data_IF_729772968965
#
_entry.id   IF_729772968965
#
_cell.length_a   1.000
_cell.length_b   1.000
_cell.length_c   1.000
_cell.angle_alpha   90.00
_cell.angle_beta   90.00
_cell.angle_gamma   90.00
#
_symmetry.space_group_name_H-M   'P 1'
#
loop_
_entity.id
_entity.type
_entity.pdbx_description
1 polymer ?
#
# COMPACT_ATOMS: atom_id res chain seq x y z
N UNK A 1 7.09 35.50 53.42
CA UNK A 1 7.99 35.21 52.48
C UNK A 1 7.92 33.96 51.31
N UNK A 2 7.52 32.77 52.51
CA UNK A 2 7.49 31.94 51.56
C UNK A 2 5.96 31.16 50.55
N UNK A 3 5.34 31.70 50.87
CA UNK A 3 4.28 32.28 49.63
C UNK A 3 4.71 33.47 48.51
N UNK A 4 5.08 34.19 48.51
CA UNK A 4 6.28 34.81 47.16
C UNK A 4 6.82 34.36 46.29
N UNK A 5 7.69 33.19 47.39
CA UNK A 5 8.39 32.32 46.52
C UNK A 5 7.89 31.61 45.63
N UNK A 6 6.37 30.90 46.39
CA UNK A 6 5.84 29.69 45.47
C UNK A 6 5.35 30.73 44.41
N UNK A 7 4.93 31.53 44.52
CA UNK A 7 3.59 32.57 43.04
C UNK A 7 4.66 32.97 42.33
N UNK A 8 6.46 33.24 42.48
CA UNK A 8 7.10 33.48 41.17
C UNK A 8 7.80 31.72 40.69
N UNK A 9 7.81 31.02 41.62
CA UNK A 9 7.77 29.57 40.91
C UNK A 9 6.93 29.43 40.35
N UNK A 10 5.60 29.29 40.67
CA UNK A 10 4.35 29.18 39.57
C UNK A 10 4.35 30.02 37.98
N UNK A 11 4.41 31.54 38.44
CA UNK A 11 4.75 31.96 37.26
C UNK A 11 5.81 31.98 36.36
N UNK A 12 6.76 31.59 36.47
CA UNK A 12 7.88 30.84 35.60
C UNK A 12 7.77 29.81 34.67
N UNK A 13 6.88 28.64 35.72
CA UNK A 13 6.86 27.41 35.31
C UNK A 13 5.50 27.88 34.15
N UNK A 14 4.40 28.63 34.64
CA UNK A 14 3.63 28.63 33.93
C UNK A 14 3.30 28.56 32.28
N UNK A 15 4.68 29.55 31.70
CA UNK A 15 4.76 29.57 30.23
C UNK A 15 5.20 28.05 29.35
N UNK A 16 5.74 27.50 30.51
CA UNK A 16 6.44 26.10 29.96
C UNK A 16 5.58 25.27 30.14
N UNK A 17 3.91 25.11 30.73
CA UNK A 17 3.65 24.03 30.69
C UNK A 17 2.55 24.52 29.30
N UNK A 18 2.10 22.89 28.57
CA UNK A 18 1.38 22.69 28.19
C UNK A 18 -0.07 23.15 28.65
N UNK A 19 -0.96 23.89 27.81
CA UNK A 19 -2.74 23.64 28.75
C UNK A 19 -3.31 22.80 27.74
N UNK A 20 -4.28 21.97 28.95
CA UNK A 20 -4.88 21.16 28.45
C UNK A 20 -5.48 20.91 27.03
N UNK A 21 -6.25 22.22 26.52
CA UNK A 21 -6.97 22.25 25.73
C UNK A 21 -6.03 22.20 24.25
N UNK A 22 -4.26 22.70 24.59
CA UNK A 22 -3.34 22.21 23.15
C UNK A 22 -2.72 20.66 23.36
N UNK A 23 -3.12 20.00 24.62
CA UNK A 23 -2.86 18.51 24.67
C UNK A 23 -3.97 17.73 23.87
N UNK A 24 -5.14 18.15 23.96
CA UNK A 24 -6.48 17.52 22.96
C UNK A 24 -6.53 18.09 21.85
N UNK A 25 -5.61 19.05 21.15
CA UNK A 25 -5.99 19.25 19.88
C UNK A 25 -4.76 18.62 19.66
N UNK A 26 -3.85 18.48 20.02
CA UNK A 26 -2.40 17.17 19.36
C UNK A 26 -2.95 16.00 19.18
N UNK A 27 -3.97 15.49 20.53
CA UNK A 27 -4.41 14.23 20.56
C UNK A 27 -5.28 13.73 19.14
N UNK A 28 -6.10 14.63 19.14
CA UNK A 28 -6.98 14.73 17.97
C UNK A 28 -6.39 14.80 16.70
N UNK A 29 -5.51 15.47 16.11
CA UNK A 29 -4.62 16.02 15.39
C UNK A 29 -3.83 14.64 15.01
N UNK A 30 -3.08 14.24 16.13
CA UNK A 30 -2.60 12.61 15.94
C UNK A 30 -3.14 11.50 15.40
N UNK A 31 -4.29 11.42 15.94
CA UNK A 31 -5.41 10.63 15.55
C UNK A 31 -5.75 11.02 13.92
N UNK A 32 -6.64 12.33 13.53
CA UNK A 32 -6.92 12.65 12.25
C UNK A 32 -5.68 11.69 11.29
N UNK A 33 -4.60 12.45 11.75
CA UNK A 33 -3.06 11.93 10.96
C UNK A 33 -3.28 9.91 10.75
N UNK A 34 -2.86 9.64 11.88
CA UNK A 34 -2.88 8.02 11.63
C UNK A 34 -3.90 7.74 10.94
N UNK A 35 -4.89 8.17 11.40
CA UNK A 35 -6.35 7.31 10.65
C UNK A 35 -6.64 7.66 8.89
N UNK A 36 -5.76 9.06 8.37
CA UNK A 36 -5.33 9.40 7.32
C UNK A 36 -4.40 8.28 6.86
N UNK A 37 -3.24 8.39 7.48
CA UNK A 37 -2.20 7.12 6.66
C UNK A 37 -2.38 5.77 6.57
N UNK A 38 -3.44 5.47 7.61
CA UNK A 38 -3.84 4.17 7.68
C UNK A 38 -4.93 3.72 6.34
N UNK A 39 -5.82 4.66 6.02
CA UNK A 39 -6.15 4.89 5.14
C UNK A 39 -6.14 4.36 3.55
N UNK A 40 -4.91 5.32 3.45
CA UNK A 40 -4.33 5.54 2.49
C UNK A 40 -3.21 4.69 2.09
N UNK A 41 -2.73 3.76 3.19
CA UNK A 41 -1.68 2.50 3.00
C UNK A 41 -2.38 1.40 2.45
N UNK A 42 -3.77 1.26 3.11
CA UNK A 42 -4.94 0.54 2.98
C UNK A 42 -5.43 0.12 1.28
N UNK A 43 -5.19 1.79 0.49
CA UNK A 43 -5.60 1.53 -0.67
C UNK A 43 -4.31 1.67 -1.52
N UNK A 44 -3.22 2.19 -1.11
CA UNK A 44 -1.89 1.52 -2.14
C UNK A 44 -1.92 0.26 -2.06
N UNK A 45 -1.81 -0.57 -1.03
CA UNK A 45 -1.69 -2.08 -0.81
C UNK A 45 -3.26 -3.11 -1.52
N UNK A 46 -4.12 -2.00 -1.46
CA UNK A 46 -5.12 -3.07 -2.03
C UNK A 46 -5.17 -2.67 -3.78
N UNK A 47 -4.89 -1.60 -4.34
CA UNK A 47 -4.35 -0.92 -5.58
C UNK A 47 -2.42 -2.03 -5.89
N UNK A 48 -2.28 -1.98 -4.91
CA UNK A 48 -0.82 -3.23 -5.56
C UNK A 48 -1.21 -4.78 -5.73
N UNK A 49 -2.02 -5.01 -4.79
CA UNK A 49 -2.58 -6.42 -4.95
C UNK A 49 -3.39 -6.48 -6.69
N UNK A 50 -4.25 -6.02 -6.72
CA UNK A 50 -5.04 -5.48 -7.92
C UNK A 50 -3.87 -5.86 -9.45
N UNK A 51 -3.12 -4.89 -9.27
CA UNK A 51 -2.30 -4.61 -10.06
C UNK A 51 -1.69 -5.82 -10.39
N UNK A 52 -1.07 -6.63 -9.58
CA UNK A 52 -0.54 -7.73 -9.49
C UNK A 52 -1.14 -8.81 -9.78
N UNK A 53 -2.31 -9.12 -9.02
CA UNK A 53 -3.22 -10.02 -10.08
C UNK A 53 -3.55 -9.48 -11.46
N UNK A 54 -4.22 -8.42 -11.85
CA UNK A 54 -3.72 -8.75 -13.54
C UNK A 54 -2.84 -9.02 -14.00
N UNK A 55 -1.35 -8.34 -13.54
CA UNK A 55 -0.16 -8.85 -14.48
C UNK A 55 0.11 -10.13 -14.99
N UNK A 56 -0.44 -11.14 -13.49
CA UNK A 56 -0.15 -12.62 -13.45
C UNK A 56 -1.10 -12.93 -14.58
N UNK A 57 -2.59 -12.47 -14.59
CA UNK A 57 -3.22 -12.90 -15.46
C UNK A 57 -2.60 -12.57 -17.04
N UNK A 58 -2.52 -11.54 -17.23
CA UNK A 58 -2.17 -11.47 -18.63
C UNK A 58 -1.12 -12.07 -19.08
N UNK A 59 0.17 -12.60 -17.78
CA UNK A 59 0.91 -13.59 -18.16
C UNK A 59 0.67 -14.87 -18.40
N UNK A 60 0.06 -15.17 -17.95
CA UNK A 60 -0.68 -16.22 -17.61
C UNK A 60 -1.28 -16.59 -19.11
N UNK A 61 -2.03 -15.58 -19.82
CA UNK A 61 -2.66 -15.78 -20.98
C UNK A 61 -1.96 -16.00 -22.15
N UNK A 62 -0.46 -15.13 -21.85
CA UNK A 62 0.39 -15.13 -22.88
C UNK A 62 1.01 -16.28 -22.83
N UNK A 63 1.49 -16.69 -21.75
CA UNK A 63 2.05 -18.16 -21.91
C UNK A 63 1.01 -19.79 -22.53
N UNK A 64 -0.24 -19.52 -21.99
CA UNK A 64 -1.17 -20.23 -23.07
C UNK A 64 -1.61 -20.21 -24.17
N UNK A 65 -1.17 -18.59 -24.62
CA UNK A 65 -1.47 -18.76 -26.02
C UNK A 65 -0.03 -19.30 -27.09
N UNK A 66 1.46 -18.99 -26.17
CA UNK A 66 2.43 -19.53 -27.04
C UNK A 66 2.38 -20.89 -26.91
N UNK A 67 1.94 -21.38 -25.78
CA UNK A 67 1.78 -22.76 -26.22
C UNK A 67 0.99 -23.49 -26.77
N UNK A 68 -0.28 -22.98 -27.02
CA UNK A 68 -1.12 -23.34 -27.70
C UNK A 68 -0.26 -23.37 -29.90
N UNK A 69 0.03 -22.16 -30.06
CA UNK A 69 0.68 -21.77 -31.17
C UNK A 69 1.99 -22.77 -31.24
N UNK A 70 2.95 -22.66 -30.72
CA UNK A 70 3.86 -24.12 -30.76
C UNK A 70 2.95 -25.41 -31.12
N UNK A 71 2.14 -25.96 -30.01
CA UNK A 71 1.35 -26.92 -29.93
C UNK A 71 0.62 -27.04 -31.71
N UNK A 72 0.22 -26.30 -32.08
CA UNK A 72 -1.06 -26.37 -33.53
C UNK A 72 0.35 -26.00 -34.58
N UNK A 73 1.48 -25.56 -34.57
CA UNK A 73 2.90 -25.38 -35.62
C UNK A 73 3.59 -27.04 -35.55
N UNK A 74 3.60 -27.46 -34.77
CA UNK A 74 3.81 -28.82 -34.27
C UNK A 74 3.11 -29.69 -35.19
N UNK A 75 1.94 -29.94 -34.90
CA UNK A 75 1.09 -30.57 -35.30
C UNK A 75 0.70 -30.53 -36.32
N UNK A 76 0.52 -29.79 -37.26
CA UNK A 76 0.93 -29.00 -38.71
C UNK A 76 1.75 -29.47 -39.51
N UNK A 77 3.17 -29.26 -38.83
CA UNK A 77 4.42 -30.05 -39.32
C UNK A 77 4.17 -31.88 -39.80
N UNK A 78 3.58 -32.09 -38.50
CA UNK A 78 3.74 -33.69 -38.85
C UNK A 78 2.86 -34.17 -39.12
N UNK A 79 1.09 -33.13 -39.55
CA UNK A 79 0.62 -33.84 -40.63
C UNK A 79 0.98 -33.09 -42.15
N UNK A 80 1.90 -32.55 -42.39
CA UNK A 80 2.29 -32.29 -43.58
C UNK A 80 3.67 -33.49 -43.76
N UNK A 81 4.60 -33.82 -43.13
CA UNK A 81 5.49 -35.13 -43.30
C UNK A 81 4.27 -36.18 -43.68
N UNK A 82 3.34 -36.66 -42.87
CA UNK A 82 2.60 -37.75 -43.12
C UNK A 82 1.87 -38.12 -44.32
N UNK A 83 1.67 -36.87 -45.26
CA UNK A 83 1.16 -36.82 -46.16
C UNK A 83 1.97 -36.78 -47.66
N UNK A 84 3.33 -35.96 -47.09
CA UNK A 84 3.88 -35.78 -48.43
C UNK A 84 4.78 -37.03 -48.47
N UNK A 85 5.32 -37.73 -47.42
CA UNK A 85 6.18 -38.96 -47.15
C UNK A 85 5.61 -40.29 -47.95
N UNK A 86 4.41 -40.44 -48.25
CA UNK A 86 3.70 -41.39 -49.01
C UNK A 86 4.07 -41.52 -50.60
#
# INVERSE_FOLDING_TARGET
MELLERIIKIESTLPTLATREQVLATREHVTQEVGALRTELHKEIGGLRAELHKSIHDQTWKIIGTFITFGTLLSGIVFYIARNVH
#
